data_IF_930375136921
#
_entry.id   IF_930375136921
#
_cell.length_a   1.000
_cell.length_b   1.000
_cell.length_c   1.000
_cell.angle_alpha   90.00
_cell.angle_beta   90.00
_cell.angle_gamma   90.00
#
_symmetry.space_group_name_H-M   'P 1'
#
loop_
_entity.id
_entity.type
_entity.pdbx_description
1 polymer ?
#
# COMPACT_ATOMS: atom_id res chain seq x y z
N UNK A 1 57.28 -14.02 4.90
CA UNK A 1 56.90 -13.51 6.00
C UNK A 1 56.43 -12.26 5.34
N UNK A 2 54.81 -12.55 4.29
CA UNK A 2 53.83 -11.41 3.53
C UNK A 2 52.64 -11.82 3.89
N UNK A 3 52.22 -13.19 4.30
CA UNK A 3 51.11 -13.23 4.55
C UNK A 3 49.84 -12.81 6.01
N UNK A 4 50.84 -13.21 7.05
CA UNK A 4 50.43 -12.39 7.81
C UNK A 4 49.80 -11.41 8.83
N UNK A 5 50.21 -10.20 8.04
CA UNK A 5 50.08 -8.68 8.11
C UNK A 5 48.84 -8.47 7.00
N UNK A 6 48.48 -9.52 6.37
CA UNK A 6 46.88 -9.24 5.32
C UNK A 6 45.87 -9.56 6.29
N UNK A 7 46.19 -11.07 6.95
CA UNK A 7 45.22 -11.54 8.63
C UNK A 7 45.16 -10.70 9.29
N UNK A 8 45.77 -10.06 9.71
CA UNK A 8 45.80 -9.20 10.86
C UNK A 8 44.85 -7.62 10.63
N UNK A 9 45.16 -7.29 9.47
CA UNK A 9 44.70 -5.99 8.98
C UNK A 9 43.21 -6.42 8.62
N UNK A 10 42.47 -7.20 8.63
CA UNK A 10 41.66 -8.13 7.92
C UNK A 10 40.22 -8.40 9.46
N UNK A 11 41.14 -9.30 10.36
CA UNK A 11 40.94 -8.93 12.15
C UNK A 11 40.67 -7.49 12.26
N UNK A 12 41.40 -6.77 12.33
CA UNK A 12 41.04 -5.52 13.04
C UNK A 12 39.91 -4.51 11.75
N UNK A 13 39.55 -4.74 10.85
CA UNK A 13 38.42 -3.91 9.92
C UNK A 13 37.31 -5.16 10.65
N UNK A 14 37.16 -5.70 10.61
CA UNK A 14 36.09 -6.84 11.23
C UNK A 14 35.77 -6.57 12.05
N UNK A 15 36.55 -6.38 13.20
CA UNK A 15 36.63 -6.55 14.73
C UNK A 15 35.99 -4.62 15.20
N UNK A 16 36.98 -3.69 14.41
CA UNK A 16 35.77 -2.54 14.44
C UNK A 16 34.69 -2.02 13.91
N UNK A 17 34.33 -2.93 12.59
CA UNK A 17 33.10 -2.57 12.50
C UNK A 17 32.03 -3.47 13.25
N UNK A 18 32.16 -3.80 14.42
CA UNK A 18 31.23 -5.06 15.30
C UNK A 18 31.78 -4.11 16.14
N UNK A 19 32.15 -3.29 16.65
CA UNK A 19 32.07 -2.73 18.06
C UNK A 19 31.43 -0.90 17.77
N UNK A 20 31.27 -1.14 16.33
CA UNK A 20 30.14 0.24 16.29
C UNK A 20 28.62 -0.26 15.75
N UNK A 21 28.69 -1.82 16.09
CA UNK A 21 27.29 -2.25 15.53
C UNK A 21 26.19 -2.49 16.68
N UNK A 22 26.93 -1.39 18.11
CA UNK A 22 25.69 -1.08 19.61
C UNK A 22 25.44 -0.16 19.82
N UNK A 23 24.87 0.87 18.31
CA UNK A 23 23.30 1.42 18.70
C UNK A 23 22.25 0.66 18.27
N UNK A 24 22.06 0.73 20.00
CA UNK A 24 20.36 0.30 20.36
C UNK A 24 19.86 1.99 19.91
N UNK A 25 18.77 1.79 18.67
CA UNK A 25 18.37 2.88 18.77
C UNK A 25 16.92 2.88 20.05
N UNK A 26 17.63 3.71 21.29
CA UNK A 26 16.35 3.55 21.81
C UNK A 26 15.36 4.57 21.37
N UNK A 27 14.28 4.01 21.27
CA UNK A 27 13.14 5.24 20.78
C UNK A 27 12.72 4.89 22.43
N UNK A 28 12.84 6.86 22.50
CA UNK A 28 12.01 6.57 23.79
C UNK A 28 10.68 6.57 23.41
N UNK A 29 10.10 5.49 24.47
CA UNK A 29 8.55 5.17 24.53
C UNK A 29 7.27 6.31 24.81
N UNK A 30 8.43 7.54 25.08
CA UNK A 30 7.19 8.54 25.14
C UNK A 30 6.68 9.08 23.46
N UNK A 31 7.15 8.27 22.29
CA UNK A 31 6.30 8.42 20.72
C UNK A 31 4.74 7.70 21.04
N UNK A 32 4.67 6.83 21.95
CA UNK A 32 3.01 6.26 22.06
C UNK A 32 2.76 7.17 23.78
N UNK A 33 2.31 8.48 22.91
CA UNK A 33 1.19 9.15 23.66
C UNK A 33 0.26 8.40 23.74
N UNK A 34 -0.26 7.47 24.59
CA UNK A 34 -1.82 7.61 24.92
C UNK A 34 -2.64 8.36 24.32
N UNK A 35 -3.04 8.45 22.96
CA UNK A 35 -4.49 8.62 22.91
C UNK A 35 -5.24 7.92 23.44
N UNK A 36 -5.75 8.07 24.43
CA UNK A 36 -7.00 7.18 25.28
C UNK A 36 -7.92 8.04 24.78
N UNK A 37 -8.15 7.71 23.08
CA UNK A 37 -9.09 7.99 22.15
C UNK A 37 -10.19 6.82 22.69
N UNK A 38 -10.43 5.90 23.39
CA UNK A 38 -11.44 5.25 23.33
C UNK A 38 -12.08 5.44 22.29
N UNK A 39 -11.51 5.14 20.66
CA UNK A 39 -12.98 4.77 19.86
C UNK A 39 -14.24 4.04 20.36
N UNK A 40 -15.19 5.19 20.90
CA UNK A 40 -16.59 4.80 21.14
C UNK A 40 -18.00 4.81 19.99
N UNK A 41 -17.23 5.03 19.19
CA UNK A 41 -17.92 5.29 17.88
C UNK A 41 -17.43 5.76 16.19
N UNK A 42 -17.84 4.60 15.32
CA UNK A 42 -17.26 4.86 14.32
C UNK A 42 -17.44 6.17 13.57
N UNK A 43 -18.62 7.09 14.00
CA UNK A 43 -18.93 8.03 13.49
C UNK A 43 -18.13 9.40 13.62
N UNK A 44 -16.74 8.78 14.61
CA UNK A 44 -15.98 10.18 14.33
C UNK A 44 -14.72 9.55 13.57
N UNK A 45 -14.75 8.66 12.75
CA UNK A 45 -13.73 8.38 11.89
C UNK A 45 -13.83 8.95 10.84
N UNK A 46 -12.49 10.02 10.17
CA UNK A 46 -12.90 10.10 8.77
C UNK A 46 -12.40 8.74 8.29
N UNK A 47 -12.85 8.41 7.16
CA UNK A 47 -12.67 7.27 6.38
C UNK A 47 -11.60 7.57 5.40
N UNK A 48 -11.48 9.12 4.81
CA UNK A 48 -10.67 9.44 3.70
C UNK A 48 -9.36 9.23 4.49
N UNK A 49 -9.39 9.98 5.87
CA UNK A 49 -7.77 9.72 6.78
C UNK A 49 -7.12 8.03 6.95
N UNK A 50 -8.34 7.17 6.66
CA UNK A 50 -7.48 6.01 6.56
C UNK A 50 -7.11 5.32 5.20
N UNK A 51 -7.21 6.11 4.35
CA UNK A 51 -6.72 5.82 3.06
C UNK A 51 -4.59 6.06 2.91
N UNK A 52 -3.93 5.68 1.76
CA UNK A 52 -3.14 6.00 1.71
C UNK A 52 -2.71 7.55 2.26
N UNK A 53 -1.71 7.62 2.76
CA UNK A 53 -1.23 9.16 3.47
C UNK A 53 0.25 9.23 3.00
N UNK A 54 0.78 10.25 2.75
CA UNK A 54 2.03 10.89 2.44
C UNK A 54 2.96 9.79 1.95
N UNK A 55 4.10 9.62 1.92
CA UNK A 55 4.99 8.47 1.08
C UNK A 55 3.97 7.36 0.52
N UNK A 56 3.18 6.66 1.20
CA UNK A 56 2.58 5.56 0.82
C UNK A 56 1.92 5.75 -0.40
N UNK A 57 1.14 7.09 -0.75
CA UNK A 57 0.77 7.24 -2.02
C UNK A 57 1.55 7.41 -3.35
N UNK A 58 2.49 7.48 -2.73
CA UNK A 58 3.81 8.16 -3.98
C UNK A 58 4.33 5.89 -4.07
N UNK A 59 3.84 5.44 -3.34
CA UNK A 59 4.03 3.91 -3.71
C UNK A 59 2.61 3.30 -4.48
N UNK A 60 1.84 3.52 -3.76
CA UNK A 60 0.52 2.47 -3.92
C UNK A 60 -0.74 3.20 -4.61
N UNK A 61 0.01 4.49 -5.18
CA UNK A 61 -1.09 5.19 -5.73
C UNK A 61 -0.41 5.39 -7.24
N UNK A 62 -0.64 5.46 -8.41
CA UNK A 62 0.03 5.95 -9.91
C UNK A 62 0.20 7.70 -9.31
N UNK A 63 1.14 7.90 -9.49
CA UNK A 63 1.81 9.09 -9.09
C UNK A 63 1.78 10.21 -10.96
N UNK A 64 2.03 9.23 -11.69
CA UNK A 64 1.68 9.91 -13.22
C UNK A 64 0.00 10.56 -13.47
N UNK A 65 -0.20 11.61 -13.70
CA UNK A 65 -1.22 12.26 -14.27
C UNK A 65 -1.26 12.30 -15.60
N UNK A 66 -1.25 11.76 -16.28
CA UNK A 66 -0.76 11.31 -17.53
C UNK A 66 -0.32 9.96 -18.10
N UNK A 67 -1.33 8.98 -18.37
CA UNK A 67 -0.93 8.02 -19.04
C UNK A 67 0.13 7.87 -19.85
N UNK A 68 0.87 7.31 -20.41
CA UNK A 68 2.20 7.19 -21.35
C UNK A 68 1.97 5.90 -22.63
N UNK A 69 2.55 6.02 -24.14
CA UNK A 69 2.36 5.05 -24.34
C UNK A 69 4.07 5.01 -25.68
N UNK A 70 4.29 3.96 -26.13
CA UNK A 70 4.65 3.77 -27.03
C UNK A 70 4.79 2.59 -28.33
N UNK A 71 5.66 2.34 -29.22
CA UNK A 71 5.14 1.88 -29.89
C UNK A 71 4.56 -0.20 -29.80
N UNK A 72 4.74 -0.11 -28.15
CA UNK A 72 4.70 -1.56 -27.75
C UNK A 72 3.31 -1.85 -26.71
N UNK A 73 3.61 -0.55 -26.49
CA UNK A 73 2.69 0.03 -24.94
C UNK A 73 2.14 0.73 -25.10
N UNK A 74 0.16 0.86 -24.64
CA UNK A 74 -0.39 2.00 -24.32
C UNK A 74 -1.33 1.72 -22.60
N UNK A 75 -0.82 3.07 -22.05
CA UNK A 75 -1.30 2.62 -20.65
C UNK A 75 -2.83 3.89 -21.32
N UNK A 76 -3.64 3.16 -19.86
CA UNK A 76 -5.09 4.06 -20.14
C UNK A 76 -5.50 4.47 -18.28
N UNK A 77 -5.27 5.66 -18.36
CA UNK A 77 -5.72 6.27 -16.67
C UNK A 77 -6.83 6.32 -16.38
N UNK A 78 -6.69 5.31 -15.24
CA UNK A 78 -8.37 4.84 -14.53
C UNK A 78 -8.82 6.06 -13.73
N UNK A 79 -10.22 6.67 -14.28
CA UNK A 79 -10.64 8.31 -14.19
C UNK A 79 -10.90 8.36 -12.34
N UNK A 80 -10.65 6.59 -11.55
CA UNK A 80 -10.90 6.84 -10.26
C UNK A 80 -9.25 6.80 -9.80
N UNK A 81 -8.70 7.82 -9.18
CA UNK A 81 -7.55 7.40 -8.47
C UNK A 81 -7.22 6.65 -7.39
N UNK A 82 -5.97 5.98 -7.11
CA UNK A 82 -5.57 5.38 -6.00
C UNK A 82 -6.64 3.81 -5.52
N UNK A 83 -6.78 3.14 -7.32
CA UNK A 83 -7.88 2.38 -7.11
C UNK A 83 -7.36 0.75 -6.58
N UNK A 84 -5.89 0.76 -6.59
CA UNK A 84 -5.25 0.01 -6.79
C UNK A 84 -5.76 -1.65 -7.34
N UNK A 85 -5.77 -1.33 -9.23
CA UNK A 85 -6.26 -2.54 -9.89
C UNK A 85 -5.26 -3.91 -9.76
N UNK A 86 -5.86 -4.74 -9.25
CA UNK A 86 -5.15 -6.06 -8.86
C UNK A 86 -5.68 -7.45 -9.86
N UNK A 87 -6.88 -8.46 -9.92
CA UNK A 87 -7.13 -9.36 -10.64
C UNK A 87 -7.51 -8.72 -11.91
N UNK A 88 -7.49 -9.40 -13.11
CA UNK A 88 -7.81 -8.40 -14.89
C UNK A 88 -8.32 -10.24 -15.38
N UNK A 89 -9.12 -9.99 -16.09
CA UNK A 89 -9.11 -10.92 -17.23
C UNK A 89 -10.07 -10.12 -18.12
N UNK A 90 -10.05 -11.16 -19.76
CA UNK A 90 -10.38 -9.94 -20.81
C UNK A 90 -11.89 -11.30 -21.33
N UNK A 91 -12.73 -10.55 -22.17
CA UNK A 91 -13.50 -10.85 -22.87
C UNK A 91 -13.19 -11.11 -24.54
N UNK A 92 -13.76 -11.82 -25.18
CA UNK A 92 -13.14 -12.15 -26.88
C UNK A 92 -12.95 -11.11 -27.56
N UNK A 93 -13.92 -9.96 -27.66
CA UNK A 93 -13.82 -8.31 -28.04
C UNK A 93 -12.79 -7.84 -27.58
N UNK A 94 -12.35 -7.86 -26.71
CA UNK A 94 -11.20 -7.44 -26.33
C UNK A 94 -11.48 -6.36 -24.95
N UNK A 95 -12.73 -6.59 -24.00
CA UNK A 95 -13.35 -6.02 -23.49
C UNK A 95 -12.14 -6.31 -22.33
N UNK A 96 -11.58 -5.51 -20.81
CA UNK A 96 -10.95 -5.90 -20.06
C UNK A 96 -11.80 -5.89 -18.80
N UNK A 97 -12.06 -6.73 -17.85
CA UNK A 97 -12.34 -6.64 -16.90
C UNK A 97 -11.74 -6.98 -15.50
N UNK A 98 -11.20 -6.00 -14.74
CA UNK A 98 -10.53 -5.91 -13.35
C UNK A 98 -11.13 -5.59 -11.87
N UNK A 99 -10.75 -6.01 -11.06
CA UNK A 99 -11.07 -5.45 -9.16
C UNK A 99 -10.43 -4.75 -9.00
N UNK A 100 -10.72 -3.39 -8.23
CA UNK A 100 -10.19 -2.48 -7.82
C UNK A 100 -10.05 -2.43 -6.24
N UNK A 101 -9.61 -3.06 -5.82
CA UNK A 101 -9.02 -3.42 -4.28
C UNK A 101 -9.11 -2.08 -3.16
N UNK A 102 -8.73 -0.85 -3.43
CA UNK A 102 -9.09 -0.06 -2.77
C UNK A 102 -10.38 0.44 -2.41
N UNK A 103 -10.82 0.63 -3.90
CA UNK A 103 -12.31 1.11 -3.80
C UNK A 103 -13.36 0.01 -3.80
N UNK A 104 -13.26 -1.00 -3.72
CA UNK A 104 -14.00 -2.03 -3.52
C UNK A 104 -14.83 -2.06 -4.80
N UNK A 105 -14.79 -1.71 -6.20
CA UNK A 105 -15.19 -1.58 -7.12
C UNK A 105 -14.82 -2.70 -8.18
N UNK A 106 -15.90 -2.99 -9.14
CA UNK A 106 -15.39 -4.07 -10.99
C UNK A 106 -15.54 -2.75 -11.42
N UNK A 107 -14.27 -2.72 -12.30
CA UNK A 107 -14.09 -2.03 -13.70
C UNK A 107 -14.19 -2.25 -14.64
N UNK A 108 -14.66 -2.21 -15.80
CA UNK A 108 -14.80 -2.73 -17.17
C UNK A 108 -14.33 -1.79 -17.93
N UNK A 109 -12.78 -1.72 -18.76
CA UNK A 109 -12.73 -0.91 -19.81
C UNK A 109 -12.80 -1.26 -21.23
N UNK A 110 -13.27 -0.89 -21.87
CA UNK A 110 -13.35 -0.60 -23.71
C UNK A 110 -12.53 -0.07 -24.37
N UNK A 111 -12.18 -1.11 -24.87
CA UNK A 111 -10.17 -0.25 -25.63
C UNK A 111 -10.84 0.34 -26.85
N UNK A 112 -12.12 -0.19 -27.84
CA UNK A 112 -12.33 0.78 -28.94
C UNK A 112 -13.07 1.89 -28.99
N UNK A 113 -13.57 2.09 -27.81
CA UNK A 113 -14.47 3.56 -27.17
C UNK A 113 -13.46 4.58 -26.04
N UNK A 114 -12.05 3.59 -25.15
CA UNK A 114 -11.13 3.84 -24.66
C UNK A 114 -11.83 4.49 -23.15
N UNK A 115 -13.16 3.76 -23.00
CA UNK A 115 -14.46 4.28 -21.71
C UNK A 115 -13.78 3.37 -20.68
N UNK A 116 -14.24 3.92 -19.17
CA UNK A 116 -14.48 3.01 -18.09
C UNK A 116 -15.65 2.96 -17.74
N UNK A 117 -16.03 2.03 -17.31
CA UNK A 117 -17.30 1.74 -16.38
C UNK A 117 -17.03 0.90 -15.23
N UNK A 118 -17.45 1.58 -14.15
CA UNK A 118 -17.32 1.09 -12.41
C UNK A 118 -18.45 0.72 -11.91
N UNK A 119 -18.93 -0.45 -11.37
CA UNK A 119 -19.68 -0.95 -10.81
C UNK A 119 -19.33 -0.83 -9.39
N UNK A 120 -20.30 -0.56 -8.49
CA UNK A 120 -20.26 -0.65 -6.95
C UNK A 120 -20.07 -2.35 -6.64
N UNK A 121 -19.77 -2.55 -5.48
CA UNK A 121 -19.54 -3.81 -4.58
C UNK A 121 -20.92 -3.40 -3.61
N UNK A 122 -22.00 -3.98 -3.81
CA UNK A 122 -22.91 -3.21 -2.79
C UNK A 122 -22.66 -3.78 -1.16
N UNK A 123 -21.28 -4.96 -1.37
CA UNK A 123 -21.40 -5.14 0.43
C UNK A 123 -20.42 -4.37 0.68
N UNK A 124 -19.26 -3.70 0.17
CA UNK A 124 -17.95 -2.95 0.19
C UNK A 124 -17.87 -2.32 1.35
N UNK A 125 -19.05 -1.08 1.47
CA UNK A 125 -18.90 -0.20 2.48
C UNK A 125 -18.92 -0.90 3.78
N UNK A 126 -19.90 -1.88 3.90
CA UNK A 126 -20.10 -2.92 5.26
C UNK A 126 -19.30 -3.41 5.98
N UNK A 127 -18.48 -4.24 4.68
CA UNK A 127 -17.18 -5.12 4.85
C UNK A 127 -16.13 -4.27 5.32
N UNK A 128 -15.71 -3.17 5.19
CA UNK A 128 -14.94 -1.90 5.76
C UNK A 128 -15.14 -1.91 6.82
N UNK A 129 -16.21 -1.03 7.06
CA UNK A 129 -17.04 -0.95 8.72
C UNK A 129 -16.49 -1.77 9.33
N UNK A 130 -17.02 -3.20 9.28
CA UNK A 130 -16.58 -4.74 10.02
C UNK A 130 -15.35 -4.81 10.06
N UNK A 131 -14.54 -4.52 9.13
CA UNK A 131 -12.65 -4.34 8.90
C UNK A 131 -12.32 -3.56 10.22
N UNK A 132 -12.72 -2.42 10.21
CA UNK A 132 -12.22 -1.33 11.12
C UNK A 132 -12.88 -1.93 12.63
N UNK A 133 -14.02 -1.94 12.65
CA UNK A 133 -14.47 -2.46 14.06
C UNK A 133 -13.46 -3.45 14.60
N UNK A 134 -13.29 -4.01 13.57
CA UNK A 134 -12.30 -5.50 14.62
C UNK A 134 -10.64 -5.08 14.48
N UNK A 135 -10.14 -3.88 13.11
CA UNK A 135 -9.51 -3.65 14.02
C UNK A 135 -9.27 -3.01 15.25
N UNK A 136 -9.91 -2.20 15.43
CA UNK A 136 -10.08 -1.59 17.02
C UNK A 136 -10.20 -1.80 17.87
N UNK A 137 -10.89 -2.89 17.86
CA UNK A 137 -11.08 -4.30 19.06
C UNK A 137 -10.07 -4.89 19.32
N UNK A 138 -9.09 -5.18 18.30
CA UNK A 138 -7.83 -5.83 18.40
C UNK A 138 -6.62 -4.77 18.77
N UNK A 139 -7.11 -3.47 19.41
CA UNK A 139 -6.37 -2.59 19.47
C UNK A 139 -5.12 -2.77 18.25
N UNK A 140 -5.23 -2.81 17.36
CA UNK A 140 -4.51 -2.58 15.70
C UNK A 140 -5.14 -1.21 15.74
N UNK A 141 -3.99 -0.70 14.50
CA UNK A 141 -4.27 0.49 13.63
C UNK A 141 -5.47 0.40 12.72
N UNK A 142 -6.66 0.90 12.67
CA UNK A 142 -7.69 1.13 11.74
C UNK A 142 -6.57 1.04 10.19
N UNK A 143 -7.01 0.68 9.26
CA UNK A 143 -7.49 1.03 8.02
C UNK A 143 -8.19 0.66 6.90
N UNK A 144 -8.09 1.83 5.90
CA UNK A 144 -8.77 1.26 4.88
C UNK A 144 -8.93 -0.54 4.54
N UNK A 145 -9.75 -0.62 4.28
CA UNK A 145 -10.25 -2.28 3.68
C UNK A 145 -9.83 -2.35 2.41
N UNK A 146 -8.64 -3.50 2.06
CA UNK A 146 -8.03 -3.77 0.72
C UNK A 146 -7.68 -4.80 1.01
N UNK A 147 -6.97 -5.14 -0.78
CA UNK A 147 -6.51 -6.53 -0.43
C UNK A 147 -5.07 -6.34 -0.06
N UNK A 148 -4.61 -7.24 0.92
CA UNK A 148 -3.04 -7.50 1.00
C UNK A 148 -2.71 -7.90 -0.39
N UNK A 149 -1.23 -7.23 -0.45
CA UNK A 149 -0.61 -7.63 -1.51
C UNK A 149 0.34 -8.28 -0.63
N UNK A 150 0.50 -9.81 -0.58
CA UNK A 150 1.12 -10.75 -0.22
C UNK A 150 2.36 -9.97 0.27
N UNK A 151 3.04 -9.56 1.82
CA UNK A 151 3.96 -9.38 2.36
C UNK A 151 4.24 -9.86 3.53
#
# INVERSE_FOLDING_TARGET
MKTRTKGIIFFAFVGGIMLASGVTIAIPSSFFENSDTVLNSLDDIDLDSLDYVGDQRLQFCGVNDKAKSNSYVKEYKIPTPCTQPLAITTEPDGTVWFAQTNTGMIAKFDPSSETFTQYPNPDWDRLQTVWIEEAVKQNALPIKLRSMMWG
#
